data_IF_944672601354
#
_entry.id   IF_944672601354
#
_cell.length_a   1.000
_cell.length_b   1.000
_cell.length_c   1.000
_cell.angle_alpha   90.00
_cell.angle_beta   90.00
_cell.angle_gamma   90.00
#
_symmetry.space_group_name_H-M   'P 1'
#
loop_
_entity.id
_entity.type
_entity.pdbx_description
1 polymer ?
#
# COMPACT_ATOMS: atom_id res chain seq x y z
N UNK A 1 -15.38 0.77 -17.50
CA UNK A 1 -15.24 0.99 -16.24
C UNK A 1 -13.91 1.94 -16.45
N UNK A 2 -12.59 1.30 -17.42
CA UNK A 2 -11.30 1.59 -17.22
C UNK A 2 -11.04 3.08 -18.09
N UNK A 3 -11.67 3.23 -18.68
CA UNK A 3 -11.31 4.73 -19.68
C UNK A 3 -12.22 6.33 -18.95
N UNK A 4 -13.00 5.78 -17.80
CA UNK A 4 -13.67 6.89 -16.78
C UNK A 4 -13.01 7.15 -15.19
N UNK A 5 -13.06 8.55 -15.17
CA UNK A 5 -12.07 8.63 -13.50
C UNK A 5 -13.63 8.92 -13.17
N UNK A 6 -14.00 8.03 -11.91
CA UNK A 6 -15.06 8.06 -10.56
C UNK A 6 -14.97 8.94 -9.61
N UNK A 7 -13.41 8.54 -9.24
CA UNK A 7 -12.89 8.55 -7.72
C UNK A 7 -11.49 8.32 -7.81
N UNK A 8 -11.41 9.51 -6.90
CA UNK A 8 -9.35 9.15 -6.26
C UNK A 8 -9.01 9.70 -5.19
N UNK A 9 -8.15 8.88 -4.38
CA UNK A 9 -7.97 8.85 -3.05
C UNK A 9 -6.26 9.42 -3.48
N UNK A 10 -5.95 10.62 -2.40
CA UNK A 10 -4.24 10.73 -2.45
C UNK A 10 -4.35 10.63 -1.04
N UNK A 11 -3.37 9.68 -0.11
CA UNK A 11 -2.86 9.73 1.23
C UNK A 11 -1.52 10.14 0.91
N UNK A 12 -0.79 11.24 1.39
CA UNK A 12 0.27 11.68 1.75
C UNK A 12 0.31 11.20 2.97
N UNK A 13 1.90 10.74 2.91
CA UNK A 13 2.30 9.88 4.51
C UNK A 13 3.49 9.99 4.80
N UNK A 14 3.76 10.21 6.18
CA UNK A 14 5.31 9.75 6.44
C UNK A 14 5.98 8.74 7.23
N UNK A 15 6.62 8.30 7.09
CA UNK A 15 7.34 6.90 7.46
C UNK A 15 8.73 7.22 8.05
N UNK A 16 8.54 6.73 9.59
CA UNK A 16 9.63 7.25 10.13
C UNK A 16 10.05 5.74 10.86
N UNK A 17 11.02 5.25 11.32
CA UNK A 17 11.68 4.27 11.27
C UNK A 17 11.63 4.22 13.02
N UNK A 18 11.15 3.65 13.99
CA UNK A 18 10.86 3.19 15.48
C UNK A 18 12.31 2.23 15.95
N UNK A 19 12.63 1.64 14.73
CA UNK A 19 13.93 0.72 15.01
C UNK A 19 15.27 0.68 13.67
N UNK A 20 16.16 -0.39 13.99
CA UNK A 20 16.50 -0.47 12.45
C UNK A 20 15.94 -1.06 11.24
N UNK A 21 15.63 -0.28 10.03
CA UNK A 21 15.40 0.28 8.80
C UNK A 21 16.17 0.07 8.03
N UNK A 22 16.24 -0.99 6.71
CA UNK A 22 16.98 -1.24 6.17
C UNK A 22 16.37 -2.00 4.73
N UNK A 23 15.68 -0.99 3.78
CA UNK A 23 15.41 -0.96 2.06
C UNK A 23 16.78 -1.47 1.15
N UNK A 24 16.94 -3.15 1.48
CA UNK A 24 18.53 -3.30 0.85
C UNK A 24 18.80 -2.73 -0.96
N UNK A 25 19.38 -2.75 -1.44
CA UNK A 25 19.56 -2.10 -2.76
C UNK A 25 20.11 -3.89 -3.16
N UNK A 26 19.61 -3.67 -4.19
CA UNK A 26 20.05 -5.24 -5.51
C UNK A 26 21.11 -4.85 -6.07
N UNK A 27 22.09 -5.68 -6.14
CA UNK A 27 23.39 -6.05 -6.64
C UNK A 27 24.39 -5.95 -5.52
N UNK A 28 25.64 -5.52 -6.11
CA UNK A 28 27.28 -5.30 -5.17
C UNK A 28 26.97 -4.30 -5.83
N UNK A 29 27.42 -2.88 -4.74
CA UNK A 29 28.45 -1.91 -5.62
C UNK A 29 29.66 -2.02 -5.77
N UNK A 30 29.79 -1.33 -6.87
CA UNK A 30 31.43 -1.52 -7.59
C UNK A 30 32.02 0.16 -6.93
N UNK A 31 31.34 0.18 -6.03
CA UNK A 31 32.71 0.97 -4.56
C UNK A 31 32.70 0.70 -3.72
N UNK A 32 34.14 0.13 -3.62
CA UNK A 32 34.19 -0.59 -2.19
C UNK A 32 34.47 0.32 -1.05
N UNK A 33 34.23 1.11 -0.77
CA UNK A 33 33.64 2.19 0.63
C UNK A 33 32.48 2.09 1.05
N UNK A 34 32.03 2.10 0.43
CA UNK A 34 30.29 1.30 0.73
C UNK A 34 29.75 0.02 1.73
N UNK A 35 29.47 -0.15 2.54
CA UNK A 35 28.81 -1.58 3.27
C UNK A 35 28.30 -2.32 2.16
N UNK A 36 28.51 -3.68 2.67
CA UNK A 36 28.12 -4.86 2.23
C UNK A 36 26.69 -5.15 1.53
N UNK A 37 25.59 -4.21 2.73
CA UNK A 37 24.16 -4.47 2.72
C UNK A 37 23.68 -2.62 2.40
N UNK A 38 23.98 -2.28 1.21
CA UNK A 38 23.32 -0.55 1.33
C UNK A 38 22.42 -0.50 1.58
N UNK A 39 21.69 0.67 2.07
CA UNK A 39 20.64 0.88 1.46
C UNK A 39 20.32 1.62 -0.19
N UNK A 40 18.89 1.24 -0.21
CA UNK A 40 18.58 1.91 -2.02
C UNK A 40 18.72 3.80 -1.45
N UNK A 41 19.52 3.79 -2.62
CA UNK A 41 19.35 5.54 -2.73
C UNK A 41 19.08 5.77 -4.07
N UNK A 42 19.14 7.45 -4.28
CA UNK A 42 18.32 7.73 -5.06
C UNK A 42 18.60 9.11 -5.63
N UNK A 43 18.13 10.06 -6.53
CA UNK A 43 18.95 11.63 -6.49
C UNK A 43 17.96 12.25 -6.31
N UNK A 44 17.93 13.32 -4.89
CA UNK A 44 16.82 13.88 -4.81
C UNK A 44 17.40 15.92 -5.45
N UNK A 45 15.79 16.39 -5.93
CA UNK A 45 16.60 17.71 -6.71
C UNK A 45 17.34 18.88 -5.96
N UNK A 46 17.24 19.04 -4.56
CA UNK A 46 17.29 19.68 -3.55
C UNK A 46 18.61 19.17 -2.59
N UNK A 47 18.62 18.00 -2.47
CA UNK A 47 19.75 16.95 -1.87
C UNK A 47 20.63 16.14 -1.74
N UNK A 48 20.54 16.84 -3.48
CA UNK A 48 21.51 15.35 -3.87
C UNK A 48 21.48 14.04 -3.50
N UNK A 49 22.27 13.25 -3.86
CA UNK A 49 22.13 11.98 -3.93
C UNK A 49 21.97 11.45 -2.12
N UNK A 50 20.87 10.10 -1.45
CA UNK A 50 20.21 10.26 -0.56
C UNK A 50 19.47 8.98 -0.39
N UNK A 51 19.37 8.15 0.18
CA UNK A 51 18.28 6.79 1.01
C UNK A 51 16.93 7.41 0.73
N UNK A 52 16.14 6.52 0.10
CA UNK A 52 14.76 6.75 -0.30
C UNK A 52 14.08 5.09 0.34
N UNK A 53 13.18 5.24 -0.03
CA UNK A 53 11.75 3.98 -0.02
C UNK A 53 11.33 3.66 -1.11
N UNK A 54 11.69 2.78 -2.06
CA UNK A 54 10.93 2.59 -3.37
C UNK A 54 9.45 2.29 -3.22
N UNK A 55 8.39 3.00 -4.06
CA UNK A 55 7.21 2.25 -3.95
C UNK A 55 6.22 0.80 -3.94
N UNK A 56 7.39 0.58 -4.86
CA UNK A 56 7.02 -1.02 -5.10
C UNK A 56 7.75 -1.88 -4.22
N UNK A 57 8.74 -1.09 -3.02
CA UNK A 57 8.77 -1.94 -1.70
C UNK A 57 7.67 -1.98 -0.70
N UNK A 58 7.18 -0.87 -0.58
CA UNK A 58 6.26 -0.64 0.30
C UNK A 58 4.75 -1.01 -0.37
N UNK A 59 4.66 -1.04 -1.42
CA UNK A 59 3.78 -1.78 -2.16
C UNK A 59 3.64 -3.51 -1.86
N UNK A 60 5.28 -4.07 -2.14
CA UNK A 60 5.26 -5.01 -1.85
C UNK A 60 4.72 -6.17 -0.30
N UNK A 61 5.24 -4.86 0.42
CA UNK A 61 4.87 -5.25 1.67
C UNK A 61 3.69 -5.34 2.03
N UNK A 62 2.63 -4.29 1.94
CA UNK A 62 1.72 -4.29 2.23
C UNK A 62 0.33 -5.18 1.33
N UNK A 63 0.51 -5.30 0.16
CA UNK A 63 0.35 -6.70 -0.75
C UNK A 63 0.27 -8.09 -0.18
N UNK A 64 1.67 -8.39 0.30
CA UNK A 64 1.81 -9.64 0.77
C UNK A 64 1.46 -9.72 2.13
N UNK A 65 1.09 -8.62 3.03
CA UNK A 65 0.22 -8.82 4.40
C UNK A 65 -1.46 -9.14 3.82
N UNK A 66 -1.84 -8.04 3.37
CA UNK A 66 -3.04 -8.22 2.56
C UNK A 66 -3.03 -9.28 2.36
N UNK A 67 -2.84 -10.52 1.27
CA UNK A 67 -2.58 -11.60 0.65
C UNK A 67 -2.71 -12.89 1.50
N UNK A 68 -1.99 -12.54 2.99
CA UNK A 68 -2.46 -12.91 4.09
C UNK A 68 -3.56 -13.27 5.02
N UNK A 69 -4.13 -12.20 5.18
CA UNK A 69 -5.17 -11.74 5.71
C UNK A 69 -6.82 -12.41 4.96
N UNK A 70 -6.79 -11.93 3.80
CA UNK A 70 -7.93 -12.20 2.78
C UNK A 70 -7.47 -13.99 3.04
N UNK A 71 -6.00 -14.65 2.69
CA UNK A 71 -6.00 -16.11 2.98
C UNK A 71 -6.38 -16.96 4.23
N UNK A 72 -6.91 -15.96 5.18
CA UNK A 72 -7.13 -16.35 6.65
C UNK A 72 -9.22 -16.43 6.31
N UNK A 73 -9.60 -15.71 5.38
CA UNK A 73 -11.38 -15.64 5.45
C UNK A 73 -11.60 -16.56 4.00
N UNK A 74 -10.87 -16.44 3.39
CA UNK A 74 -11.26 -17.65 2.20
C UNK A 74 -12.26 -17.57 1.59
N UNK A 75 -12.74 -16.50 1.80
CA UNK A 75 -14.37 -16.45 0.86
C UNK A 75 -14.29 -16.09 -0.41
N UNK A 76 -14.28 -17.03 -1.80
CA UNK A 76 -13.88 -17.26 -2.93
C UNK A 76 -15.66 -16.79 -3.69
N UNK A 77 -16.78 -16.37 -2.81
CA UNK A 77 -17.58 -15.90 -3.58
C UNK A 77 -18.12 -14.42 -3.48
N UNK A 78 -16.93 -13.92 -2.68
CA UNK A 78 -16.87 -12.38 -2.32
C UNK A 78 -15.30 -11.99 -3.09
N UNK A 79 -14.94 -10.52 -2.66
CA UNK A 79 -13.55 -10.45 -3.18
C UNK A 79 -12.82 -10.67 -1.64
N UNK A 80 -13.24 -11.34 -0.52
CA UNK A 80 -12.34 -11.63 0.68
C UNK A 80 -11.31 -13.07 0.38
N UNK A 81 -10.86 -12.90 -0.40
CA UNK A 81 -9.38 -13.93 -0.79
C UNK A 81 -8.73 -13.71 -1.33
N UNK A 82 -7.60 -14.33 -1.26
CA UNK A 82 -6.80 -13.95 -1.96
C UNK A 82 -5.93 -15.48 -2.86
N UNK A 83 -5.46 -15.39 -4.38
CA UNK A 83 -4.70 -16.46 -4.98
C UNK A 83 -3.38 -16.89 -4.31
N UNK A 84 -2.43 -17.58 -5.10
CA UNK A 84 -1.58 -17.68 -4.65
C UNK A 84 -0.97 -16.56 -5.07
N UNK A 85 0.82 -16.69 -4.92
CA UNK A 85 1.39 -15.50 -4.82
C UNK A 85 2.25 -15.29 -5.90
N UNK A 86 2.32 -16.69 -6.11
CA UNK A 86 3.23 -16.75 -7.71
C UNK A 86 2.56 -16.92 -8.93
N UNK A 87 3.07 -16.08 -9.94
CA UNK A 87 2.49 -15.49 -11.21
C UNK A 87 2.43 -17.18 -11.93
N UNK A 88 3.82 -18.06 -11.71
CA UNK A 88 3.37 -19.33 -12.40
C UNK A 88 2.25 -20.51 -12.19
N UNK A 89 2.08 -20.10 -10.81
CA UNK A 89 1.08 -21.15 -10.40
C UNK A 89 -0.76 -21.01 -11.15
N UNK A 90 -0.43 -22.11 -11.48
CA UNK A 90 -1.85 -22.44 -12.16
C UNK A 90 -3.36 -21.96 -11.68
N UNK A 91 -3.21 -21.89 -10.05
CA UNK A 91 -4.14 -20.99 -9.62
C UNK A 91 -4.12 -19.53 -9.14
N UNK A 92 -3.15 -18.99 -9.53
CA UNK A 92 -3.28 -17.86 -9.99
C UNK A 92 -4.07 -16.64 -10.23
N UNK A 93 -4.45 -16.19 -10.14
CA UNK A 93 -5.26 -14.84 -11.19
C UNK A 93 -4.89 -14.85 -12.37
N UNK A 94 -3.69 -14.26 -12.67
CA UNK A 94 -3.14 -14.25 -14.09
C UNK A 94 -3.11 -14.71 -15.22
N UNK A 95 -2.85 -16.52 -14.38
CA UNK A 95 -2.72 -17.94 -14.55
C UNK A 95 -4.36 -18.65 -15.60
N UNK A 96 -4.95 -18.32 -14.16
CA UNK A 96 -6.51 -18.62 -14.59
C UNK A 96 -7.23 -17.72 -15.80
N UNK A 97 -7.13 -16.46 -15.66
CA UNK A 97 -7.60 -15.42 -16.63
C UNK A 97 -6.59 -15.54 -17.71
N UNK A 98 -5.62 -15.90 -18.05
CA UNK A 98 -4.67 -15.47 -19.12
C UNK A 98 -5.16 -15.59 -20.63
N UNK A 99 -6.35 -16.12 -20.54
CA UNK A 99 -7.42 -16.19 -21.83
C UNK A 99 -8.38 -15.80 -21.77
N UNK A 100 -8.85 -15.24 -20.92
CA UNK A 100 -9.95 -13.88 -20.67
C UNK A 100 -9.32 -12.12 -21.43
N UNK A 101 -10.52 -12.03 -22.25
CA UNK A 101 -10.42 -11.08 -22.90
C UNK A 101 -11.21 -9.76 -22.58
N UNK A 102 -12.24 -10.52 -21.48
CA UNK A 102 -12.91 -9.07 -21.04
C UNK A 102 -13.28 -8.22 -20.11
N UNK A 103 -12.39 -7.34 -20.12
CA UNK A 103 -12.24 -6.66 -18.86
C UNK A 103 -12.77 -6.17 -17.71
N UNK A 104 -13.82 -6.98 -17.59
CA UNK A 104 -14.62 -6.61 -16.59
C UNK A 104 -14.79 -8.12 -15.61
N UNK A 105 -14.93 -9.58 -16.61
CA UNK A 105 -14.57 -10.62 -16.09
C UNK A 105 -13.19 -10.57 -15.36
N UNK A 106 -12.29 -9.90 -16.05
CA UNK A 106 -10.52 -10.04 -15.52
C UNK A 106 -10.60 -8.86 -14.05
N UNK A 107 -11.27 -8.25 -13.82
CA UNK A 107 -11.70 -7.61 -13.03
C UNK A 107 -12.45 -8.10 -11.23
N UNK A 108 -13.37 -8.81 -11.84
CA UNK A 108 -14.31 -9.35 -11.71
C UNK A 108 -13.96 -10.61 -11.02
N UNK A 109 -13.66 -11.51 -11.39
CA UNK A 109 -13.02 -13.06 -11.39
C UNK A 109 -11.61 -13.15 -10.34
N UNK A 110 -10.95 -11.32 -10.50
CA UNK A 110 -9.74 -11.86 -9.84
C UNK A 110 -10.08 -11.65 -8.13
N UNK A 111 -8.89 -12.04 -7.13
CA UNK A 111 -8.98 -12.19 -5.97
C UNK A 111 -9.15 -10.58 -5.84
N UNK A 112 -9.30 -10.31 -3.65
CA UNK A 112 -9.22 -9.00 -3.74
C UNK A 112 -8.13 -8.08 -3.53
N UNK A 113 -6.80 -9.07 -3.11
CA UNK A 113 -5.44 -8.48 -3.75
C UNK A 113 -5.09 -7.73 -5.05
N UNK A 114 -5.90 -8.99 -5.94
CA UNK A 114 -5.81 -8.72 -7.20
C UNK A 114 -6.15 -7.29 -7.86
N UNK A 115 -7.52 -7.24 -7.59
CA UNK A 115 -8.22 -6.09 -7.64
C UNK A 115 -7.67 -4.57 -7.05
N UNK A 116 -6.40 -4.81 -5.89
CA UNK A 116 -6.39 -3.72 -5.25
C UNK A 116 -4.92 -3.73 -5.69
N UNK A 117 -4.48 -4.58 -6.08
CA UNK A 117 -2.48 -3.93 -6.37
C UNK A 117 -1.98 -4.58 -7.90
N UNK A 118 -3.09 -5.33 -8.20
CA UNK A 118 -2.52 -6.16 -10.00
C UNK A 118 -2.01 -7.12 -10.24
N UNK A 119 -2.18 -7.46 -11.01
CA UNK A 119 -1.42 -8.28 -11.82
C UNK A 119 -0.93 -8.56 -13.76
N UNK A 120 -0.41 -9.30 -14.23
CA UNK A 120 0.30 -9.20 -15.87
C UNK A 120 -0.95 -8.86 -16.20
N UNK A 121 -2.17 -9.07 -15.91
CA UNK A 121 -3.82 -8.67 -17.01
C UNK A 121 -4.69 -7.76 -16.62
N UNK A 122 -4.12 -7.26 -15.05
CA UNK A 122 -5.18 -6.13 -14.41
C UNK A 122 -4.17 -4.88 -13.63
N UNK A 123 -4.24 -3.97 -14.24
CA UNK A 123 -3.64 -1.95 -14.08
C UNK A 123 -4.61 -2.44 -12.15
N UNK A 124 -3.47 -2.54 -11.29
CA UNK A 124 -4.21 -2.26 -9.55
C UNK A 124 -4.71 -0.99 -9.70
N UNK A 125 -5.76 -0.56 -8.42
CA UNK A 125 -6.31 0.10 -8.03
C UNK A 125 -5.26 1.36 -7.19
N UNK A 126 -4.02 0.49 -6.09
CA UNK A 126 -3.37 1.31 -5.62
C UNK A 126 -2.35 1.44 -6.16
N UNK A 127 -1.76 2.37 -6.11
CA UNK A 127 -0.37 3.26 -6.59
C UNK A 127 0.37 3.77 -4.98
N UNK A 128 1.63 3.26 -4.82
CA UNK A 128 2.79 3.92 -3.65
C UNK A 128 4.05 4.66 -4.75
N UNK A 129 3.77 5.97 -4.40
CA UNK A 129 5.00 7.01 -5.05
C UNK A 129 6.43 5.91 -4.44
N UNK A 130 7.76 6.22 -4.94
CA UNK A 130 8.49 6.40 -4.20
C UNK A 130 8.58 7.49 -2.67
N UNK A 131 9.33 6.85 -1.79
CA UNK A 131 9.14 7.81 -0.38
C UNK A 131 10.23 8.30 -0.07
N UNK A 132 10.45 9.79 -0.04
CA UNK A 132 12.17 10.77 -0.02
C UNK A 132 11.88 11.30 1.01
N UNK A 133 13.47 12.04 1.75
CA UNK A 133 13.40 12.31 2.54
C UNK A 133 12.75 13.95 2.78
N UNK A 134 12.26 14.18 3.75
CA UNK A 134 12.30 15.25 4.27
C UNK A 134 13.11 16.01 4.80
N UNK A 135 13.48 14.97 6.07
CA UNK A 135 14.62 15.98 6.63
C UNK A 135 16.02 14.99 6.06
N UNK A 136 17.10 15.28 7.52
CA UNK A 136 18.33 14.42 7.31
C UNK A 136 18.29 12.69 7.62
N UNK A 137 18.50 12.02 7.01
CA UNK A 137 18.16 10.33 7.44
C UNK A 137 19.57 10.00 7.93
N UNK A 138 18.85 9.75 9.60
CA UNK A 138 20.20 9.60 10.08
C UNK A 138 20.86 7.91 10.24
N UNK A 139 22.25 7.62 9.35
CA UNK A 139 22.12 5.87 9.30
C UNK A 139 23.24 5.86 10.18
N UNK A 140 23.42 4.10 10.52
CA UNK A 140 24.64 3.56 11.02
C UNK A 140 24.73 2.65 10.47
N UNK A 141 25.75 2.12 10.39
CA UNK A 141 26.74 0.65 10.19
C UNK A 141 26.44 0.10 11.17
N UNK A 142 25.71 -1.14 11.06
CA UNK A 142 25.78 -2.12 11.51
C UNK A 142 26.42 -3.45 11.17
N UNK A 143 26.98 -4.30 12.33
CA UNK A 143 28.23 -5.27 11.86
C UNK A 143 26.70 -6.38 11.87
N UNK A 144 26.70 -7.72 11.32
CA UNK A 144 25.85 -8.64 11.35
C UNK A 144 26.75 -10.10 10.96
N UNK A 145 26.99 -10.99 11.43
CA UNK A 145 27.71 -12.43 11.87
C UNK A 145 26.68 -13.55 10.99
N UNK A 146 26.79 -14.26 10.01
CA UNK A 146 26.01 -15.58 10.46
C UNK A 146 26.93 -16.83 10.87
N UNK A 147 26.35 -17.45 11.96
CA UNK A 147 26.72 -18.21 12.59
C UNK A 147 26.57 -19.99 12.18
N UNK A 148 27.17 -20.79 12.09
CA UNK A 148 26.89 -22.04 11.70
C UNK A 148 26.20 -22.85 12.84
N UNK A 149 24.91 -23.26 12.71
CA UNK A 149 24.23 -24.13 13.54
C UNK A 149 25.36 -25.49 13.48
N UNK A 150 25.76 -26.08 12.82
CA UNK A 150 26.71 -27.02 13.05
C UNK A 150 28.19 -26.67 13.63
N UNK A 151 28.80 -26.01 13.49
CA UNK A 151 30.08 -25.97 13.98
C UNK A 151 30.19 -24.87 15.32
N UNK A 152 28.99 -24.33 15.32
CA UNK A 152 28.67 -23.07 16.44
C UNK A 152 29.53 -21.69 16.03
N UNK A 153 30.40 -21.73 14.96
CA UNK A 153 31.65 -20.95 14.15
C UNK A 153 30.69 -19.72 13.44
N UNK A 154 31.75 -18.87 13.20
CA UNK A 154 31.53 -17.86 11.49
C UNK A 154 31.21 -18.65 10.61
N UNK A 155 30.44 -19.12 9.96
CA UNK A 155 29.85 -19.18 8.68
C UNK A 155 29.91 -18.53 7.56
N UNK A 156 29.71 -17.03 7.91
CA UNK A 156 30.09 -15.79 7.27
C UNK A 156 29.67 -14.55 7.88
N UNK A 157 31.25 -13.42 7.70
CA UNK A 157 30.99 -11.86 7.87
C UNK A 157 32.22 -12.10 8.30
N UNK A 158 32.80 -10.76 9.25
CA UNK A 158 31.54 -9.68 9.68
C UNK A 158 30.80 -9.23 8.16
N UNK A 159 29.48 -8.68 8.27
CA UNK A 159 29.02 -7.89 7.10
C UNK A 159 28.50 -6.89 7.48
N UNK A 160 28.82 -5.36 7.10
CA UNK A 160 28.11 -4.28 7.01
C UNK A 160 26.72 -4.13 6.84
N UNK A 161 25.72 -4.08 7.15
CA UNK A 161 24.93 -3.19 6.94
C UNK A 161 24.59 -1.76 7.09
N UNK A 162 24.32 -0.16 5.67
CA UNK A 162 23.69 0.50 6.37
C UNK A 162 22.43 0.41 7.05
N UNK A 163 22.04 0.91 7.91
CA UNK A 163 20.46 0.91 8.32
C UNK A 163 20.22 2.57 8.55
N UNK A 164 18.86 3.16 8.66
CA UNK A 164 18.30 3.65 8.74
C UNK A 164 17.85 3.95 10.14
N UNK A 165 18.19 4.63 11.13
CA UNK A 165 17.66 4.66 12.71
C UNK A 165 16.53 6.07 12.91
N UNK A 166 16.77 6.97 12.47
CA UNK A 166 16.05 8.23 12.70
C UNK A 166 16.07 9.18 10.76
N UNK A 167 15.24 9.91 11.49
CA UNK A 167 14.70 10.77 9.99
C UNK A 167 13.24 10.13 9.63
N UNK A 168 12.30 11.12 8.37
CA UNK A 168 11.25 10.93 7.59
C UNK A 168 11.20 10.56 6.50
N UNK A 169 10.50 9.99 6.15
CA UNK A 169 10.18 9.71 4.60
C UNK A 169 8.93 10.22 4.28
N UNK A 170 8.83 10.58 3.33
CA UNK A 170 7.58 11.09 3.00
C UNK A 170 7.21 10.50 1.59
N UNK A 171 5.66 10.62 0.89
CA UNK A 171 5.73 9.62 0.20
C UNK A 171 3.86 9.48 -0.15
N UNK A 172 3.10 9.43 -0.94
CA UNK A 172 2.22 9.24 -1.01
C UNK A 172 1.72 7.53 -1.73
N UNK A 173 0.55 7.34 -1.14
CA UNK A 173 -0.59 6.57 -1.51
C UNK A 173 -1.84 6.72 -2.22
N UNK A 174 -1.78 6.62 -3.53
CA UNK A 174 -2.67 6.57 -4.51
C UNK A 174 -3.32 5.56 -4.90
N UNK A 175 -5.25 6.24 -4.95
CA UNK A 175 -6.01 5.05 -5.68
C UNK A 175 -6.67 5.69 -6.35
N UNK A 176 -7.06 4.99 -7.40
CA UNK A 176 -8.04 5.48 -8.76
C UNK A 176 -9.55 4.34 -8.64
N UNK A 177 -10.31 4.89 -9.42
CA UNK A 177 -11.90 4.45 -9.57
C UNK A 177 -11.91 2.70 -7.76
N UNK A 178 -11.74 3.49 -6.69
CA UNK A 178 -11.45 2.60 -6.23
C UNK A 178 -12.49 2.19 -5.29
N UNK A 179 -13.17 0.74 -4.64
CA UNK A 179 -14.27 0.08 -4.37
C UNK A 179 -13.87 0.97 -2.52
N UNK A 180 -14.88 0.80 -1.73
CA UNK A 180 -14.89 1.75 -0.24
C UNK A 180 -13.57 0.45 0.44
N UNK A 181 -14.26 -0.73 0.24
CA UNK A 181 -13.23 -1.86 0.99
C UNK A 181 -11.52 -2.24 0.17
N UNK A 182 -11.44 -1.86 -0.83
CA UNK A 182 -10.40 -1.12 -0.92
C UNK A 182 -9.19 -0.09 -0.46
N UNK A 183 -9.50 0.25 -0.11
CA UNK A 183 -9.29 1.78 1.39
C UNK A 183 -9.40 1.05 2.24
N UNK A 184 -10.44 0.20 2.84
CA UNK A 184 -10.38 -0.53 4.31
C UNK A 184 -9.40 -1.46 4.62
N UNK A 185 -8.91 -2.09 3.20
CA UNK A 185 -7.41 -2.99 3.26
C UNK A 185 -6.29 -2.06 3.37
N UNK A 186 -5.95 -1.19 2.80
CA UNK A 186 -4.84 -0.46 3.15
C UNK A 186 -4.80 0.25 3.90
N UNK A 187 -6.10 0.77 4.65
CA UNK A 187 -6.29 1.31 6.22
C UNK A 187 -5.72 0.29 7.47
N UNK A 188 -6.20 -0.84 7.02
CA UNK A 188 -5.94 -2.13 8.12
C UNK A 188 -4.41 -2.27 7.78
N UNK A 189 -3.61 -1.87 6.54
CA UNK A 189 -2.29 -2.68 6.46
C UNK A 189 -1.37 -1.40 7.53
N UNK A 190 -1.92 -0.01 6.70
CA UNK A 190 -1.26 1.08 7.78
C UNK A 190 -1.36 1.19 9.31
N UNK A 191 -2.72 0.74 9.35
CA UNK A 191 -2.49 0.30 11.32
C UNK A 191 -1.81 -0.56 11.77
N UNK A 192 -1.49 -1.78 10.78
CA UNK A 192 -0.94 -2.96 11.40
C UNK A 192 0.57 -2.26 11.08
N UNK A 193 1.14 -1.53 10.40
CA UNK A 193 2.63 -1.19 10.23
C UNK A 193 2.58 -0.33 11.89
N UNK A 194 1.91 0.63 12.20
CA UNK A 194 1.59 1.50 13.44
C UNK A 194 1.89 0.75 14.81
N UNK A 195 1.15 -0.58 14.93
CA UNK A 195 0.98 -1.77 16.00
C UNK A 195 2.20 -2.60 15.54
N UNK A 196 2.90 -1.97 14.79
CA UNK A 196 4.95 -3.69 14.56
C UNK A 196 4.53 -4.69 14.40
N UNK A 197 2.97 -4.68 13.29
CA UNK A 197 2.68 -6.05 13.01
C UNK A 197 3.11 -6.47 11.60
N UNK A 198 3.14 -5.62 11.31
CA UNK A 198 3.35 -4.79 9.67
C UNK A 198 4.92 -4.65 9.87
N UNK A 199 6.33 -5.00 9.47
CA UNK A 199 7.13 -4.54 9.55
C UNK A 199 7.86 -4.54 7.90
N UNK A 200 8.79 -3.47 7.66
CA UNK A 200 8.90 -3.15 6.46
C UNK A 200 10.63 -3.53 6.22
N UNK A 201 10.82 -3.68 4.95
CA UNK A 201 12.73 -4.28 4.84
C UNK A 201 13.00 -5.60 5.30
N UNK A 202 14.17 -5.25 5.35
CA UNK A 202 15.07 -6.47 5.17
C UNK A 202 15.00 -6.76 6.79
N UNK A 203 15.54 -7.95 7.21
CA UNK A 203 15.84 -8.45 8.84
C UNK A 203 14.50 -8.39 9.42
N UNK A 204 13.34 -8.48 9.20
CA UNK A 204 11.91 -8.37 10.07
C UNK A 204 11.78 -9.22 10.94
N UNK A 205 12.48 -10.46 10.96
CA UNK A 205 12.82 -11.39 12.18
C UNK A 205 14.17 -11.05 12.76
N UNK A 206 14.57 -10.37 12.93
CA UNK A 206 16.04 -10.17 13.70
C UNK A 206 16.22 -8.59 14.55
N UNK A 207 14.66 -8.25 14.54
CA UNK A 207 14.48 -6.68 14.87
C UNK A 207 14.41 -5.91 14.20
N UNK A 208 14.24 -5.61 13.26
CA UNK A 208 14.66 -4.41 12.17
C UNK A 208 12.65 -4.51 11.12
N UNK A 209 12.53 -3.11 11.38
CA UNK A 209 11.57 -2.68 10.42
C UNK A 209 10.39 -2.28 11.08
N UNK A 210 10.50 -2.47 12.35
CA UNK A 210 9.46 -1.64 12.88
C UNK A 210 9.26 0.07 12.58
N UNK A 211 8.08 0.73 11.93
CA UNK A 211 8.28 2.18 11.76
C UNK A 211 6.77 2.41 12.06
N UNK A 212 7.41 4.19 11.77
CA UNK A 212 5.86 4.64 12.51
C UNK A 212 5.26 5.66 11.34
N UNK A 213 3.78 5.31 11.02
CA UNK A 213 3.26 5.98 9.53
C UNK A 213 2.03 6.79 10.16
N UNK A 214 2.26 7.90 9.60
CA UNK A 214 2.04 9.26 9.98
C UNK A 214 0.99 9.68 8.71
N UNK A 215 -0.63 9.95 8.82
CA UNK A 215 -1.07 10.60 7.81
C UNK A 215 -0.92 12.28 7.29
N UNK A 216 -0.43 12.98 6.86
CA UNK A 216 -0.21 14.08 6.84
C UNK A 216 -1.67 15.24 6.15
N UNK A 217 -2.22 14.48 5.02
CA UNK A 217 -2.92 14.98 4.46
C UNK A 217 -3.72 13.98 3.78
N UNK A 218 -5.12 13.80 3.25
CA UNK A 218 -5.60 12.52 2.52
C UNK A 218 -6.58 13.86 1.52
N UNK A 219 -6.76 13.61 -0.06
CA UNK A 219 -7.60 14.54 -1.01
C UNK A 219 -8.16 13.28 -1.26
N UNK A 220 -9.66 13.87 -1.03
CA UNK A 220 -10.99 13.03 -2.15
C UNK A 220 -11.16 13.68 -3.11
N UNK A 221 -11.13 13.05 -4.27
CA UNK A 221 -11.38 13.59 -5.61
C UNK A 221 -12.63 12.63 -5.88
N UNK A 222 -14.23 13.22 -6.03
CA UNK A 222 -15.26 12.46 -7.08
C UNK A 222 -15.73 12.82 -7.77
N UNK A 223 -16.68 12.58 -8.74
CA UNK A 223 -17.60 13.64 -9.41
C UNK A 223 -18.71 14.25 -8.53
N UNK A 224 -18.50 15.48 -9.09
CA UNK A 224 -19.38 16.69 -7.78
C UNK A 224 -20.76 16.38 -7.97
N UNK A 225 -21.31 15.51 -9.11
CA UNK A 225 -22.74 15.19 -9.24
C UNK A 225 -23.44 14.24 -8.55
N UNK A 226 -24.06 14.52 -7.64
CA UNK A 226 -24.71 13.56 -6.26
C UNK A 226 -23.93 13.51 -5.28
N UNK A 227 -22.91 14.69 -5.10
CA UNK A 227 -22.25 14.25 -4.54
C UNK A 227 -22.56 14.89 -2.74
N UNK A 228 -22.30 14.19 -1.20
CA UNK A 228 -22.71 14.72 -0.47
C UNK A 228 -21.91 14.82 1.14
N UNK A 229 -21.66 16.05 2.15
CA UNK A 229 -20.38 16.13 2.33
C UNK A 229 -19.67 14.98 3.41
N UNK A 230 -20.67 14.35 4.29
CA UNK A 230 -19.78 13.70 4.82
C UNK A 230 -20.36 12.17 4.82
N UNK A 231 -20.40 11.96 3.28
CA UNK A 231 -20.44 10.46 2.70
C UNK A 231 -19.45 10.14 1.39
N UNK A 232 -19.03 9.21 1.64
CA UNK A 232 -17.84 9.19 0.70
C UNK A 232 -18.12 7.69 0.22
N UNK A 233 -18.20 7.80 -1.06
CA UNK A 233 -18.70 6.86 -2.45
C UNK A 233 -17.64 6.12 -3.02
N UNK A 234 -17.60 4.78 -3.15
CA UNK A 234 -16.85 4.46 -3.96
C UNK A 234 -17.34 4.08 -5.54
N UNK A 235 -16.75 2.71 -6.11
CA UNK A 235 -16.65 2.84 -7.68
C UNK A 235 -18.32 2.66 -8.26
N UNK A 236 -18.91 1.88 -6.92
CA UNK A 236 -20.05 1.28 -7.53
C UNK A 236 -21.19 2.31 -7.54
N UNK A 237 -21.23 3.39 -6.26
CA UNK A 237 -21.90 4.36 -6.29
C UNK A 237 -22.37 5.20 -7.66
N UNK A 238 -21.09 4.90 -8.64
CA UNK A 238 -21.22 5.70 -9.88
C UNK A 238 -21.32 5.01 -11.13
N UNK A 239 -21.92 4.09 -11.18
CA UNK A 239 -21.84 2.95 -11.84
C UNK A 239 -23.33 2.75 -12.12
N UNK A 240 -24.00 2.14 -13.20
CA UNK A 240 -25.26 1.51 -13.45
C UNK A 240 -25.64 0.21 -12.62
N UNK A 241 -26.62 -0.84 -12.20
CA UNK A 241 -27.02 -1.68 -11.51
C UNK A 241 -26.21 -2.98 -12.69
N UNK A 242 -26.08 -2.73 -14.00
CA UNK A 242 -25.92 -4.03 -15.00
C UNK A 242 -23.94 -3.51 -15.36
N UNK A 243 -23.41 -3.14 -14.68
CA UNK A 243 -22.22 -2.52 -14.47
C UNK A 243 -21.64 -2.89 -13.13
N UNK A 244 -22.68 -3.04 -11.87
CA UNK A 244 -22.00 -3.34 -11.03
C UNK A 244 -22.08 -4.81 -11.03
N UNK A 245 -23.12 -5.64 -11.68
CA UNK A 245 -23.06 -6.72 -12.01
C UNK A 245 -21.95 -7.60 -12.59
N UNK A 246 -21.75 -6.89 -13.85
CA UNK A 246 -20.67 -7.01 -14.65
C UNK A 246 -19.16 -7.49 -13.95
N UNK A 247 -18.52 -6.15 -13.05
CA UNK A 247 -17.71 -6.10 -12.84
C UNK A 247 -17.12 -6.79 -11.37
N UNK A 248 -18.63 -7.28 -11.27
CA UNK A 248 -19.11 -7.70 -9.48
C UNK A 248 -18.32 -6.51 -8.41
N UNK A 249 -18.71 -5.59 -8.48
CA UNK A 249 -18.87 -4.55 -7.09
C UNK A 249 -19.32 -5.07 -5.98
N UNK A 250 -18.70 -4.91 -5.04
CA UNK A 250 -19.30 -5.38 -3.33
C UNK A 250 -19.70 -3.84 -2.87
N UNK A 251 -20.97 -3.97 -2.12
CA UNK A 251 -21.39 -3.09 -1.27
C UNK A 251 -20.20 -3.26 0.08
N UNK A 252 -20.13 -2.09 0.85
CA UNK A 252 -20.93 -0.54 0.57
C UNK A 252 -20.42 -0.03 -0.32
N UNK A 253 -21.35 0.75 -1.45
CA UNK A 253 -21.03 1.74 -2.01
C UNK A 253 -20.67 3.12 -1.69
N UNK A 254 -21.56 3.27 -0.53
CA UNK A 254 -21.26 4.64 0.10
C UNK A 254 -21.67 4.50 1.56
N UNK A 255 -20.93 5.27 2.03
CA UNK A 255 -20.62 5.21 3.55
C UNK A 255 -20.81 6.45 4.16
N UNK A 256 -22.05 6.57 5.14
CA UNK A 256 -22.52 7.76 5.18
C UNK A 256 -21.79 8.41 6.58
N UNK A 257 -22.15 9.34 7.86
CA UNK A 257 -21.41 9.67 8.55
C UNK A 257 -19.62 9.58 8.57
N UNK A 258 -19.18 10.02 7.71
CA UNK A 258 -18.20 9.87 7.18
C UNK A 258 -17.31 11.15 7.97
N UNK A 259 -16.60 11.91 8.44
CA UNK A 259 -15.82 13.06 9.40
C UNK A 259 -16.43 14.61 8.45
N UNK A 260 -16.06 15.63 8.66
CA UNK A 260 -16.44 16.93 7.46
C UNK A 260 -14.68 16.67 7.42
N UNK A 261 -14.90 17.37 6.19
CA UNK A 261 -13.35 17.96 5.31
C UNK A 261 -13.18 19.43 6.11
N UNK A 262 -12.00 19.74 5.96
CA UNK A 262 -11.38 20.70 6.24
C UNK A 262 -11.42 21.55 5.31
N UNK A 263 -11.42 21.53 3.97
CA UNK A 263 -11.87 22.11 2.59
C UNK A 263 -12.20 21.38 2.01
N UNK A 264 -13.32 21.48 1.06
CA UNK A 264 -14.28 21.62 0.18
C UNK A 264 -14.43 22.22 -0.96
N UNK A 265 -13.89 22.46 -2.18
CA UNK A 265 -14.05 22.52 -3.48
C UNK A 265 -14.50 22.08 -4.72
N UNK A 266 -15.27 22.64 -5.33
CA UNK A 266 -15.81 21.90 -6.84
C UNK A 266 -14.20 22.72 -7.90
N UNK A 267 -13.96 21.41 -8.48
CA UNK A 267 -12.82 22.04 -9.08
C UNK A 267 -12.76 21.11 -10.53
N UNK A 268 -13.59 21.41 -11.74
CA UNK A 268 -14.24 21.06 -13.22
C UNK A 268 -15.39 20.76 -12.29
N UNK A 269 -15.48 19.35 -13.01
CA UNK A 269 -16.35 17.62 -13.21
C UNK A 269 -16.17 17.16 -11.62
N UNK A 270 -15.36 17.76 -10.99
CA UNK A 270 -15.15 16.83 -9.27
C UNK A 270 -15.15 17.60 -8.67
N UNK A 271 -16.13 17.03 -7.20
CA UNK A 271 -15.40 18.00 -6.16
C UNK A 271 -14.69 17.11 -5.33
N UNK A 272 -13.19 17.96 -4.63
CA UNK A 272 -12.23 17.22 -3.86
C UNK A 272 -12.60 18.69 -2.39
N UNK A 273 -12.33 16.95 -1.57
CA UNK A 273 -12.52 17.34 0.22
C UNK A 273 -10.62 17.11 0.42
N UNK A 274 -10.42 17.98 1.11
CA UNK A 274 -8.97 17.89 2.36
C UNK A 274 -9.58 17.06 3.64
N UNK A 275 -8.89 16.24 4.26
CA UNK A 275 -9.24 15.77 5.11
C UNK A 275 -7.69 15.94 6.00
N UNK A 276 -7.10 16.57 7.34
CA UNK A 276 -6.04 16.07 7.96
C UNK A 276 -5.93 15.40 9.15
N UNK A 277 -5.29 15.20 9.61
CA UNK A 277 -4.78 13.42 10.44
C UNK A 277 -5.66 12.86 11.29
N UNK A 278 -6.51 14.07 11.76
CA UNK A 278 -7.47 13.71 12.74
C UNK A 278 -8.87 13.01 12.66
N UNK A 279 -9.40 13.98 10.81
CA UNK A 279 -10.60 13.48 10.30
C UNK A 279 -10.13 11.95 9.66
N UNK A 280 -8.59 11.48 8.92
CA UNK A 280 -8.74 10.47 8.58
C UNK A 280 -8.91 9.36 9.66
N UNK A 281 -8.22 9.54 10.62
CA UNK A 281 -8.10 8.80 11.83
C UNK A 281 -9.98 8.07 12.31
N UNK A 282 -10.50 9.48 12.51
CA UNK A 282 -11.82 8.57 12.72
C UNK A 282 -12.49 8.11 11.22
N UNK A 283 -12.17 8.37 10.06
CA UNK A 283 -12.60 7.87 8.83
C UNK A 283 -12.05 6.52 8.58
N UNK A 284 -10.65 5.99 8.40
CA UNK A 284 -9.99 5.32 8.81
C UNK A 284 -10.39 4.17 9.67
N UNK A 285 -11.33 4.18 10.74
CA UNK A 285 -11.84 3.43 11.99
C UNK A 285 -13.40 3.26 11.53
N UNK A 286 -13.90 4.27 11.00
CA UNK A 286 -15.04 3.43 11.02
C UNK A 286 -15.47 2.98 8.92
N UNK A 287 -14.80 3.21 8.48
CA UNK A 287 -14.40 2.45 6.70
C UNK A 287 -13.94 1.35 7.03
N UNK A 288 -12.97 0.83 8.20
CA UNK A 288 -12.59 -0.64 8.38
C UNK A 288 -13.76 -1.19 9.19
N UNK A 289 -14.53 -0.83 9.69
CA UNK A 289 -15.68 -1.48 10.84
C UNK A 289 -16.99 -1.58 9.26
N UNK A 290 -17.53 -0.47 8.83
CA UNK A 290 -18.29 -0.70 7.50
C UNK A 290 -18.02 -1.58 6.28
N UNK A 291 -16.73 -1.87 5.67
CA UNK A 291 -16.32 -2.53 5.04
C UNK A 291 -15.63 -4.09 5.29
N UNK A 292 -14.94 -4.01 6.14
CA UNK A 292 -14.35 -5.12 6.50
C UNK A 292 -14.81 -6.32 7.82
N UNK A 293 -15.59 -5.67 8.52
CA UNK A 293 -16.58 -6.83 9.67
C UNK A 293 -18.06 -6.54 9.19
N UNK A 294 -18.67 -6.47 8.24
CA UNK A 294 -19.52 -6.17 7.69
C UNK A 294 -19.68 -7.35 6.80
N UNK A 295 -20.14 -8.64 7.43
CA UNK A 295 -20.57 -9.75 7.15
C UNK A 295 -21.66 -10.13 7.18
#
# INVERSE_FOLDING_TARGET
MHKTRYNALRIKLHLSPMGPLLIKAGGISANPTLPDMQFVRTFHPEKGETVYIPGSSLKGVVRGFVEKALRTIDNKQSWQWACPTFPDDSESCAKRLEKEESSSHIYGRSCGTCRTFGHTRLKGRAAFTDLLPVNDIKTEIRYGVAISRLSHAVGAGPFEMEIAVAGTFEGHLVLENFELWQLGLLAMALEAMNQGLLKVGFGKNRGFGTVKVEIAEVILEELAYGAQDTVWRGLGAFTSDSEIQRYRLFEPHRIEGMPASERSEVVGLYLRRVYGPEAWHQAAHHLMERTLLSS
#
